data_IF_834882050656
#
_entry.id   IF_834882050656
#
_cell.length_a   1.000
_cell.length_b   1.000
_cell.length_c   1.000
_cell.angle_alpha   90.00
_cell.angle_beta   90.00
_cell.angle_gamma   90.00
#
_symmetry.space_group_name_H-M   'P 1'
#
loop_
_entity.id
_entity.type
_entity.pdbx_description
1 polymer ?
#
# COMPACT_ATOMS: atom_id res chain seq x y z
N UNK A 1 1.87 -14.76 -13.96
CA UNK A 1 2.70 -14.45 -13.01
C UNK A 1 2.17 -15.15 -11.60
N UNK A 2 2.72 -15.86 -10.76
CA UNK A 2 2.24 -16.68 -9.42
C UNK A 2 1.78 -15.28 -8.39
N UNK A 3 1.02 -16.29 -7.38
CA UNK A 3 0.42 -15.01 -6.29
C UNK A 3 1.74 -14.63 -5.82
N UNK A 4 3.24 -15.17 -5.57
CA UNK A 4 4.18 -14.58 -5.03
C UNK A 4 4.85 -13.43 -5.12
N UNK A 5 4.93 -13.62 -6.88
CA UNK A 5 5.28 -12.32 -7.84
C UNK A 5 4.46 -11.20 -7.82
N UNK A 6 3.03 -11.89 -7.49
CA UNK A 6 1.85 -10.70 -7.60
C UNK A 6 2.11 -9.78 -6.43
N UNK A 7 2.37 -10.07 -5.08
CA UNK A 7 2.80 -10.04 -4.13
C UNK A 7 3.80 -9.04 -3.77
N UNK A 8 5.09 -9.56 -4.76
CA UNK A 8 6.13 -8.94 -4.86
C UNK A 8 5.84 -7.50 -5.40
N UNK A 9 5.21 -7.52 -6.62
CA UNK A 9 4.63 -6.25 -7.67
C UNK A 9 4.19 -5.20 -6.53
N UNK A 10 2.59 -5.81 -5.85
CA UNK A 10 2.58 -4.97 -5.16
C UNK A 10 2.99 -4.34 -4.22
N UNK A 11 4.30 -4.99 -3.11
CA UNK A 11 4.71 -4.22 -2.41
C UNK A 11 5.58 -3.48 -2.89
N UNK A 12 6.20 -3.51 -3.83
CA UNK A 12 6.72 -2.72 -4.86
C UNK A 12 6.24 -1.42 -5.01
N UNK A 13 5.30 -1.21 -5.43
CA UNK A 13 4.56 -0.01 -6.05
C UNK A 13 4.09 0.90 -4.87
N UNK A 14 3.78 -0.27 -3.46
CA UNK A 14 3.74 0.81 -2.43
C UNK A 14 4.65 1.04 -2.09
N UNK A 15 6.12 0.69 -1.66
CA UNK A 15 7.54 1.58 -1.25
C UNK A 15 7.59 2.22 -2.30
N UNK A 16 7.35 2.39 -3.54
CA UNK A 16 7.64 3.51 -4.68
C UNK A 16 6.40 4.76 -4.48
N UNK A 17 5.21 4.48 -4.29
CA UNK A 17 4.25 5.52 -3.61
C UNK A 17 4.88 6.06 -2.16
N UNK A 18 5.69 4.92 -1.31
CA UNK A 18 5.95 5.98 0.17
C UNK A 18 7.29 6.80 -0.30
N UNK A 19 8.18 6.63 -1.19
CA UNK A 19 8.83 7.24 -1.59
C UNK A 19 8.79 8.45 -2.14
N UNK A 20 7.66 8.64 -3.69
CA UNK A 20 7.15 9.69 -4.05
C UNK A 20 6.42 11.13 -3.10
N UNK A 21 5.93 9.80 -1.94
CA UNK A 21 4.68 11.14 -1.04
C UNK A 21 6.33 11.30 0.22
N UNK A 22 7.36 10.79 0.13
CA UNK A 22 8.39 11.90 1.20
C UNK A 22 9.07 12.60 0.43
N UNK A 23 9.24 12.53 -0.59
CA UNK A 23 9.67 13.70 -2.01
C UNK A 23 8.94 15.08 -2.46
N UNK A 24 7.55 14.74 -1.88
CA UNK A 24 6.48 16.11 -2.65
C UNK A 24 5.96 15.53 -3.84
N UNK A 25 6.48 14.15 -4.67
CA UNK A 25 5.91 13.77 -5.82
C UNK A 25 4.43 13.12 -5.50
N UNK A 26 3.63 13.97 -5.09
CA UNK A 26 2.41 13.73 -5.03
C UNK A 26 1.21 12.86 -5.82
N UNK A 27 1.35 13.56 -7.25
CA UNK A 27 1.03 12.61 -8.07
C UNK A 27 1.29 11.66 -8.75
N UNK A 28 2.65 11.61 -8.57
CA UNK A 28 3.42 10.20 -8.47
C UNK A 28 3.29 8.98 -7.50
N UNK A 29 3.19 9.81 -6.14
CA UNK A 29 2.47 8.66 -5.42
C UNK A 29 1.25 8.27 -5.06
N UNK A 30 0.46 9.20 -5.63
CA UNK A 30 -0.91 8.96 -6.02
C UNK A 30 -1.31 7.91 -6.71
N UNK A 31 -0.14 7.80 -7.93
CA UNK A 31 -0.25 6.65 -9.20
C UNK A 31 -0.06 5.01 -8.39
N UNK A 32 0.64 5.32 -8.31
CA UNK A 32 1.80 3.99 -7.70
C UNK A 32 0.74 3.31 -6.41
N UNK A 33 -0.07 4.06 -5.76
CA UNK A 33 -0.91 3.46 -4.82
C UNK A 33 -1.81 2.96 -5.77
N UNK A 34 -2.23 3.58 -6.39
CA UNK A 34 -3.49 3.21 -7.65
C UNK A 34 -3.32 1.93 -8.25
N UNK A 35 -2.48 1.74 -8.65
CA UNK A 35 -1.30 0.49 -8.98
C UNK A 35 -1.22 -0.51 -8.29
N UNK A 36 -0.73 -0.44 -7.27
CA UNK A 36 -1.00 -1.39 -6.14
C UNK A 36 -2.28 -2.22 -5.28
N UNK A 37 -2.69 -0.72 -5.20
CA UNK A 37 -4.37 -1.04 -4.76
C UNK A 37 -5.25 -1.72 -6.02
N UNK A 38 -5.12 -1.84 -7.17
CA UNK A 38 -6.10 -2.49 -8.19
C UNK A 38 -5.50 -3.48 -8.42
N UNK A 39 -4.60 -3.88 -8.25
CA UNK A 39 -3.62 -5.29 -7.87
C UNK A 39 -3.80 -6.36 -6.48
N UNK A 40 -4.06 -6.03 -5.42
CA UNK A 40 -4.09 -5.80 -4.42
C UNK A 40 -6.07 -6.13 -4.11
N UNK A 41 -7.17 -5.48 -4.24
CA UNK A 41 -7.99 -5.53 -3.93
C UNK A 41 -8.32 -7.34 -4.53
N UNK A 42 -8.29 -7.26 -5.72
CA UNK A 42 -8.85 -8.67 -6.19
C UNK A 42 -8.47 -9.88 -5.55
N UNK A 43 -7.11 -9.59 -4.42
CA UNK A 43 -6.37 -11.02 -3.81
C UNK A 43 -7.00 -10.86 -2.21
N UNK A 44 -6.99 -9.08 -2.02
CA UNK A 44 -7.84 -9.16 -0.09
C UNK A 44 -8.08 -9.72 0.24
N UNK A 45 -9.45 -10.38 -0.59
CA UNK A 45 -10.60 -11.36 0.67
C UNK A 45 -10.00 -12.74 0.70
N UNK A 46 -8.88 -13.14 -0.03
CA UNK A 46 -8.62 -14.13 0.28
C UNK A 46 -6.98 -14.45 0.80
N UNK A 47 -6.65 -12.70 1.30
CA UNK A 47 -5.26 -13.02 2.00
C UNK A 47 -5.22 -13.49 4.05
N UNK A 48 -4.55 -14.25 4.37
CA UNK A 48 -4.63 -14.95 5.63
C UNK A 48 -4.89 -13.80 6.64
N UNK A 49 -4.33 -12.13 6.37
CA UNK A 49 -4.00 -11.48 6.70
C UNK A 49 -5.33 -9.96 6.97
N UNK A 50 -6.27 -10.14 5.99
CA UNK A 50 -7.52 -9.37 5.22
C UNK A 50 -7.86 -8.64 6.34
N UNK A 51 -8.12 -8.95 7.26
CA UNK A 51 -8.82 -8.57 8.64
C UNK A 51 -8.12 -7.61 9.10
N UNK A 52 -7.21 -7.93 9.39
CA UNK A 52 -5.52 -6.90 9.89
C UNK A 52 -5.65 -6.03 8.73
N UNK A 53 -5.48 -5.85 7.87
CA UNK A 53 -5.42 -5.19 6.63
C UNK A 53 -6.68 -4.10 6.55
N UNK A 54 -7.55 -4.95 6.33
CA UNK A 54 -8.64 -3.59 6.34
C UNK A 54 -8.98 -3.02 7.75
N UNK A 55 -8.34 -3.20 8.85
CA UNK A 55 -7.91 -2.09 9.81
C UNK A 55 -7.06 -0.93 9.86
N UNK A 56 -6.20 -1.47 8.75
CA UNK A 56 -5.07 -0.42 8.76
C UNK A 56 -5.82 0.67 7.77
N UNK A 57 -6.89 0.67 6.63
CA UNK A 57 -7.38 1.23 5.43
C UNK A 57 -7.86 2.63 5.91
N UNK A 58 -7.98 2.42 7.46
CA UNK A 58 -9.05 3.58 7.73
C UNK A 58 -8.55 5.07 8.28
N UNK A 59 -6.56 4.51 8.67
CA UNK A 59 -5.56 5.18 8.94
C UNK A 59 -4.86 5.91 7.55
N UNK A 60 -5.23 5.00 6.83
CA UNK A 60 -4.03 5.51 5.37
C UNK A 60 -5.16 6.90 4.89
N UNK A 61 -6.56 6.24 4.75
CA UNK A 61 -7.28 7.16 4.12
C UNK A 61 -7.52 8.26 4.97
N UNK A 62 -7.45 8.30 6.69
CA UNK A 62 -7.31 9.71 7.05
C UNK A 62 -5.49 10.31 6.68
N UNK A 63 -4.57 10.06 7.12
CA UNK A 63 -3.48 10.47 6.21
C UNK A 63 -3.49 11.09 4.98
N UNK A 64 -4.04 10.21 3.91
CA UNK A 64 -4.74 10.84 2.93
C UNK A 64 -5.53 12.29 2.60
N UNK A 65 -6.39 11.97 3.11
CA UNK A 65 -7.24 12.99 3.71
C UNK A 65 -6.82 14.57 4.23
N UNK A 66 -5.79 14.35 5.53
CA UNK A 66 -5.34 15.47 5.84
C UNK A 66 -3.80 15.88 4.80
N UNK A 67 -3.14 15.54 3.73
CA UNK A 67 -2.46 15.35 3.09
C UNK A 67 -0.92 15.36 4.11
N UNK A 68 -1.18 14.04 4.96
CA UNK A 68 -0.27 13.62 5.90
C UNK A 68 0.02 12.68 4.97
N UNK A 69 1.26 13.45 3.65
CA UNK A 69 2.02 11.82 2.98
C UNK A 69 3.23 11.25 3.66
N UNK A 70 3.74 12.16 4.47
CA UNK A 70 4.90 11.20 5.54
C UNK A 70 3.90 9.95 6.18
N UNK A 71 2.85 10.10 6.65
CA UNK A 71 2.10 9.53 7.94
C UNK A 71 1.53 8.18 6.79
N UNK A 72 0.99 8.78 5.74
CA UNK A 72 0.66 7.94 4.26
C UNK A 72 1.92 6.88 4.28
N UNK A 73 2.98 7.04 3.73
CA UNK A 73 4.25 6.82 3.36
C UNK A 73 4.41 5.60 4.66
N UNK A 74 4.86 5.78 5.66
CA UNK A 74 4.71 5.03 6.37
C UNK A 74 4.13 3.67 6.92
N UNK A 75 2.79 4.23 6.65
CA UNK A 75 2.00 3.19 6.37
C UNK A 75 2.35 1.59 4.88
N UNK A 76 2.96 2.55 3.93
CA UNK A 76 2.32 2.02 2.65
C UNK A 76 3.98 1.07 3.06
N UNK A 77 5.27 1.47 3.02
CA UNK A 77 6.25 0.55 3.40
C UNK A 77 6.40 -0.27 4.66
N UNK A 78 5.64 0.09 5.34
CA UNK A 78 5.80 -0.46 6.39
C UNK A 78 5.14 -1.48 7.29
N UNK A 79 3.79 -1.33 7.43
CA UNK A 79 2.87 -1.47 7.82
C UNK A 79 2.43 -2.83 6.85
N UNK A 80 1.79 -1.96 5.79
CA UNK A 80 0.61 -2.20 4.48
C UNK A 80 2.17 -3.71 4.13
N UNK A 81 2.88 -3.56 3.51
CA UNK A 81 4.54 -4.16 3.20
C UNK A 81 4.46 -5.41 3.88
N UNK A 82 4.66 -4.93 5.21
CA UNK A 82 5.05 -6.33 5.73
C UNK A 82 4.21 -7.49 6.64
N UNK A 83 2.58 -6.84 5.98
CA UNK A 83 1.39 -7.57 5.80
C UNK A 83 1.41 -8.51 4.50
N UNK A 84 1.79 -8.23 3.30
CA UNK A 84 1.70 -8.42 2.30
C UNK A 84 3.12 -9.53 2.23
N UNK A 85 4.04 -9.31 2.89
CA UNK A 85 5.36 -10.03 2.65
C UNK A 85 4.87 -11.95 3.64
N UNK A 86 4.31 -11.52 4.30
CA UNK A 86 4.08 -12.74 5.29
C UNK A 86 3.00 -14.02 4.67
N UNK A 87 3.18 -14.12 3.15
CA UNK A 87 2.59 -14.70 2.44
C UNK A 87 3.67 -16.05 1.57
#
# INVERSE_FOLDING_TARGET
MNIKETYAVITSDFVEAAHAFRLGQEAEGSQRLREGLDLLEPLLSSHPKAQVIFQLIPNMLAAQERHDWLGLADYLEHELSALLSQT
#
